data_IF_042607853321
#
_entry.id   IF_042607853321
#
_cell.length_a   1.000
_cell.length_b   1.000
_cell.length_c   1.000
_cell.angle_alpha   90.00
_cell.angle_beta   90.00
_cell.angle_gamma   90.00
#
_symmetry.space_group_name_H-M   'P 1'
#
loop_
_entity.id
_entity.type
_entity.pdbx_description
1 polymer ?
#
# COMPACT_ATOMS: atom_id res chain seq x y z
N UNK A 1 -6.45 63.11 21.85
CA UNK A 1 -6.71 61.96 22.95
C UNK A 1 -7.98 60.53 22.23
N UNK A 2 -8.91 61.32 21.60
CA UNK A 2 -9.67 60.13 20.95
C UNK A 2 -9.27 59.31 19.54
N UNK A 3 -8.24 59.79 18.91
CA UNK A 3 -7.44 59.17 18.19
C UNK A 3 -6.46 58.09 18.45
N UNK A 4 -6.03 58.21 19.55
CA UNK A 4 -4.71 57.20 19.88
C UNK A 4 -5.57 55.70 20.61
N UNK A 5 -6.74 56.09 21.20
CA UNK A 5 -7.92 54.57 21.77
C UNK A 5 -8.43 54.13 20.35
N UNK A 6 -8.39 54.66 19.26
CA UNK A 6 -9.48 54.03 17.98
C UNK A 6 -7.93 53.18 17.25
N UNK A 7 -6.89 53.39 17.52
CA UNK A 7 -5.74 52.74 17.05
C UNK A 7 -5.38 52.05 17.60
N UNK A 8 -5.18 51.48 18.93
CA UNK A 8 -5.25 50.49 19.89
C UNK A 8 -6.85 49.37 19.44
N UNK A 9 -7.75 49.96 19.29
CA UNK A 9 -8.98 48.86 19.20
C UNK A 9 -8.89 48.00 17.83
N UNK A 10 -7.97 48.87 16.64
CA UNK A 10 -7.94 48.41 15.64
C UNK A 10 -7.05 47.33 15.63
N UNK A 11 -6.06 47.32 16.06
CA UNK A 11 -4.42 46.74 16.35
C UNK A 11 -4.69 45.14 17.01
N UNK A 12 -5.86 45.69 18.37
CA UNK A 12 -6.27 44.12 18.93
C UNK A 12 -7.33 43.51 17.84
N UNK A 13 -8.24 44.09 17.35
CA UNK A 13 -9.21 43.15 16.10
C UNK A 13 -7.97 42.47 15.06
N UNK A 14 -6.26 43.28 14.63
CA UNK A 14 -5.57 42.55 13.89
C UNK A 14 -5.09 41.19 14.30
N UNK A 15 -4.77 41.13 15.93
CA UNK A 15 -4.03 40.12 16.13
C UNK A 15 -4.80 38.79 16.67
N UNK A 16 -6.45 39.30 16.97
CA UNK A 16 -7.68 38.01 16.97
C UNK A 16 -7.82 37.50 15.65
N UNK A 17 -7.33 37.88 14.56
CA UNK A 17 -7.66 37.57 13.35
C UNK A 17 -7.13 36.38 12.98
N UNK A 18 -5.59 36.55 13.77
CA UNK A 18 -5.08 34.68 13.18
C UNK A 18 -5.51 33.58 13.84
N UNK A 19 -5.96 32.95 13.04
CA UNK A 19 -6.73 31.31 13.38
C UNK A 19 -5.19 30.98 12.53
N UNK A 20 -4.50 29.98 13.82
CA UNK A 20 -3.70 29.18 13.45
C UNK A 20 -4.49 28.33 12.86
N UNK A 21 -3.87 27.82 11.72
CA UNK A 21 -4.72 26.54 11.07
C UNK A 21 -4.07 25.17 11.09
N UNK A 22 -4.15 24.50 12.16
CA UNK A 22 -3.03 23.63 12.70
C UNK A 22 -4.01 22.26 11.47
N UNK A 23 -2.97 22.06 10.35
CA UNK A 23 -3.63 20.80 9.25
C UNK A 23 -2.31 19.44 10.10
N UNK A 24 -3.57 18.90 10.49
CA UNK A 24 -3.07 17.52 10.77
C UNK A 24 -2.47 16.62 9.98
N UNK A 25 -0.97 16.35 9.68
CA UNK A 25 -0.72 15.45 8.36
C UNK A 25 -1.95 13.80 8.62
N UNK A 26 -2.15 14.00 7.26
CA UNK A 26 -2.84 12.99 6.75
C UNK A 26 -2.20 11.72 6.75
N UNK A 27 -2.57 10.79 7.40
CA UNK A 27 -2.22 9.27 7.17
C UNK A 27 -2.90 8.59 6.26
N UNK A 28 -2.49 7.87 5.41
CA UNK A 28 -2.79 7.32 4.62
C UNK A 28 -1.80 5.52 4.20
N UNK A 29 -2.56 4.40 4.83
CA UNK A 29 -1.61 3.32 5.54
C UNK A 29 -0.91 2.76 4.36
N UNK A 30 -1.46 3.17 3.03
CA UNK A 30 -0.34 2.49 1.63
C UNK A 30 0.78 3.17 1.01
N UNK A 31 0.86 4.37 1.64
CA UNK A 31 1.87 5.54 1.37
C UNK A 31 3.22 4.69 2.10
N UNK A 32 3.26 3.69 3.06
CA UNK A 32 4.47 2.92 3.52
C UNK A 32 4.45 1.89 2.50
N UNK A 33 3.90 1.35 1.77
CA UNK A 33 3.90 0.21 0.61
C UNK A 33 4.45 0.69 -0.71
N UNK A 34 3.93 1.76 -1.12
CA UNK A 34 4.01 1.73 -2.39
C UNK A 34 5.15 2.14 -3.50
N UNK A 35 5.77 1.89 -4.57
CA UNK A 35 7.11 1.58 -4.32
C UNK A 35 7.32 0.25 -5.64
N UNK A 36 8.26 0.74 -6.13
CA UNK A 36 8.95 -0.64 -7.09
C UNK A 36 10.09 -1.41 -6.24
N UNK A 37 9.74 -2.74 -6.51
CA UNK A 37 10.72 -3.36 -5.17
C UNK A 37 11.12 -4.81 -5.78
N UNK A 38 12.26 -5.27 -5.21
CA UNK A 38 13.22 -6.90 -6.21
C UNK A 38 12.18 -7.70 -4.84
N UNK A 39 11.87 -8.44 -5.60
CA UNK A 39 11.19 -9.58 -4.78
C UNK A 39 12.02 -10.80 -4.79
N UNK A 40 12.19 -11.80 -3.72
CA UNK A 40 12.67 -12.82 -3.42
C UNK A 40 11.63 -13.81 -3.03
N UNK A 41 11.29 -14.79 -4.08
CA UNK A 41 10.29 -15.30 -3.57
C UNK A 41 10.94 -16.93 -3.24
N UNK A 42 10.29 -17.77 -2.79
CA UNK A 42 10.81 -19.21 -2.32
C UNK A 42 9.36 -19.99 -2.59
N UNK A 43 8.79 -20.82 -3.60
CA UNK A 43 7.96 -21.62 -4.16
C UNK A 43 8.20 -23.17 -2.75
N UNK A 44 7.49 -23.05 -2.06
CA UNK A 44 7.52 -24.15 -1.70
C UNK A 44 6.62 -25.69 -2.17
N UNK A 45 6.15 -25.38 -3.31
CA UNK A 45 6.00 -26.70 -3.93
C UNK A 45 6.61 -27.15 -5.02
N UNK A 46 7.71 -26.29 -5.32
CA UNK A 46 8.79 -26.68 -6.17
C UNK A 46 10.37 -26.79 -5.79
N UNK A 47 10.34 -25.95 -4.48
CA UNK A 47 11.01 -25.89 -3.88
C UNK A 47 12.62 -24.78 -4.27
N UNK A 48 12.29 -23.98 -5.65
CA UNK A 48 12.75 -23.43 -6.21
C UNK A 48 12.45 -21.41 -5.61
N UNK A 49 13.78 -21.11 -5.81
CA UNK A 49 13.87 -19.89 -5.83
C UNK A 49 13.82 -18.95 -6.84
N UNK A 50 13.10 -17.93 -6.73
CA UNK A 50 12.88 -16.91 -7.70
C UNK A 50 13.08 -15.45 -7.48
N UNK A 51 13.47 -14.30 -8.22
CA UNK A 51 13.73 -12.97 -8.39
C UNK A 51 13.33 -12.27 -9.24
N UNK A 52 12.39 -11.16 -9.15
CA UNK A 52 11.47 -10.83 -10.06
C UNK A 52 11.40 -9.46 -9.59
N UNK A 53 10.94 -8.38 -10.14
CA UNK A 53 10.37 -6.67 -9.84
C UNK A 53 9.09 -6.91 -9.97
N UNK A 54 8.21 -6.41 -8.54
CA UNK A 54 7.13 -5.83 -8.77
C UNK A 54 6.98 -4.50 -8.31
N UNK A 55 5.72 -4.02 -8.52
CA UNK A 55 5.65 -2.68 -8.78
C UNK A 55 4.05 -2.18 -7.35
N UNK A 56 3.60 -2.11 -6.55
CA UNK A 56 3.06 -1.46 -5.64
C UNK A 56 2.43 -0.38 -6.47
N UNK A 57 0.95 -0.17 -6.35
CA UNK A 57 0.30 1.56 -6.73
C UNK A 57 -0.79 1.46 -6.37
N UNK A 58 -0.74 2.96 -5.52
CA UNK A 58 -2.67 2.88 -4.88
C UNK A 58 -3.41 2.65 -5.93
N UNK A 59 -4.80 2.37 -5.81
CA UNK A 59 -5.74 2.33 -6.18
C UNK A 59 -7.07 3.24 -5.61
N UNK A 60 -8.13 4.30 -6.80
CA UNK A 60 -8.36 5.39 -6.39
C UNK A 60 -8.04 6.67 -5.66
N UNK A 61 -8.69 7.65 -5.42
CA UNK A 61 -8.44 8.66 -5.49
C UNK A 61 -9.27 9.19 -3.87
N UNK A 62 -8.19 9.72 -2.79
CA UNK A 62 -8.51 10.32 -1.52
C UNK A 62 -8.63 9.42 -0.31
N UNK A 63 -8.48 10.21 0.36
CA UNK A 63 -8.80 9.80 1.96
C UNK A 63 -9.81 8.39 1.96
N UNK A 64 -9.48 7.15 3.33
CA UNK A 64 -10.36 6.27 2.75
C UNK A 64 -10.18 4.78 2.09
N UNK A 65 -9.50 4.88 0.99
CA UNK A 65 -9.24 3.97 0.60
C UNK A 65 -7.84 3.23 0.87
N UNK A 66 -8.47 1.88 0.86
CA UNK A 66 -7.44 0.93 1.07
C UNK A 66 -6.50 -0.24 0.34
N UNK A 67 -7.26 0.10 -1.12
CA UNK A 67 -6.73 -0.78 -2.16
C UNK A 67 -5.49 0.00 -2.75
N UNK A 68 -4.64 -1.09 -3.17
CA UNK A 68 -3.82 -1.26 -3.61
C UNK A 68 -3.58 -2.25 -4.76
N UNK A 69 -2.65 -2.01 -6.33
CA UNK A 69 -2.69 -2.75 -7.22
C UNK A 69 -1.27 -3.44 -7.15
N UNK A 70 -0.66 -4.72 -7.17
CA UNK A 70 0.45 -5.20 -6.90
C UNK A 70 0.62 -6.26 -8.68
N UNK A 71 1.63 -5.25 -9.27
CA UNK A 71 1.89 -5.66 -10.50
C UNK A 71 3.03 -6.40 -10.76
N UNK A 72 2.73 -7.34 -11.89
CA UNK A 72 4.15 -8.65 -12.00
C UNK A 72 3.93 -9.47 -11.44
N UNK A 73 2.96 -9.76 -10.57
CA UNK A 73 2.46 -10.54 -9.21
C UNK A 73 3.15 -12.34 -9.72
N UNK A 74 3.80 -13.22 -8.99
CA UNK A 74 4.32 -14.34 -9.37
C UNK A 74 5.06 -14.58 -10.53
N UNK A 75 5.77 -13.76 -11.04
CA UNK A 75 6.84 -13.08 -12.46
C UNK A 75 5.61 -13.83 -13.49
N UNK A 76 4.62 -14.10 -13.22
CA UNK A 76 3.88 -13.66 -14.46
C UNK A 76 2.79 -12.73 -15.56
N UNK A 77 3.42 -11.40 -15.06
CA UNK A 77 2.93 -10.43 -15.50
C UNK A 77 2.06 -9.97 -15.10
N UNK A 78 0.68 -10.61 -13.84
CA UNK A 78 -0.46 -10.53 -13.59
C UNK A 78 -0.47 -9.18 -12.56
N UNK A 79 -1.85 -8.77 -12.42
CA UNK A 79 -1.92 -7.52 -11.75
C UNK A 79 -2.81 -8.00 -10.75
N UNK A 80 -2.83 -8.08 -9.03
CA UNK A 80 -3.19 -8.30 -8.73
C UNK A 80 -4.18 -7.50 -7.44
N UNK A 81 -5.45 -7.54 -7.05
CA UNK A 81 -5.42 -6.47 -5.79
C UNK A 81 -5.70 -6.78 -4.73
N UNK A 82 -4.90 -5.61 -3.82
CA UNK A 82 -4.71 -5.82 -2.38
C UNK A 82 -5.64 -4.80 -1.57
N UNK A 83 -5.28 -5.34 -0.04
CA UNK A 83 -5.71 -4.10 1.15
C UNK A 83 -5.20 -4.04 1.84
N UNK A 84 -4.85 -2.85 2.02
CA UNK A 84 -4.09 -2.36 3.16
C UNK A 84 -4.41 -1.89 4.75
N UNK A 85 -4.28 -2.26 5.68
CA UNK A 85 -4.50 -2.21 7.15
C UNK A 85 -3.65 -2.05 8.05
N UNK A 86 -2.82 -0.94 8.37
CA UNK A 86 -2.18 -0.78 8.97
C UNK A 86 -0.87 -1.36 8.57
N UNK A 87 -0.39 -2.45 9.60
CA UNK A 87 1.03 -3.24 8.56
C UNK A 87 0.71 -4.68 7.92
N UNK A 88 -0.53 -5.00 8.01
CA UNK A 88 -1.07 -5.78 7.11
C UNK A 88 -1.60 -5.43 5.73
N UNK A 89 -1.32 -6.57 4.41
CA UNK A 89 -1.74 -6.62 3.55
C UNK A 89 -2.75 -7.54 2.68
N UNK A 90 -3.53 -7.33 2.32
CA UNK A 90 -4.84 -8.86 2.24
C UNK A 90 -5.28 -8.86 0.38
N UNK A 91 -4.73 -9.94 -0.08
CA UNK A 91 -4.94 -10.43 -1.22
C UNK A 91 -5.90 -11.40 -1.17
N UNK A 92 -7.30 -10.74 -1.34
CA UNK A 92 -8.86 -11.41 -1.47
C UNK A 92 -7.95 -12.53 -3.26
N UNK A 93 -9.05 -13.90 -2.49
CA UNK A 93 -9.35 -14.75 -3.88
C UNK A 93 -9.37 -13.93 -4.76
N UNK A 94 -8.91 -13.69 -6.00
CA UNK A 94 -9.46 -13.25 -6.84
C UNK A 94 -8.77 -14.04 -8.38
N UNK A 95 -9.43 -14.05 -9.28
CA UNK A 95 -8.72 -14.83 -10.62
C UNK A 95 -9.16 -13.42 -11.55
N UNK A 96 -7.40 -13.74 -12.44
CA UNK A 96 -6.68 -12.82 -13.47
C UNK A 96 -5.96 -13.64 -14.43
N UNK A 97 -6.27 -13.30 -15.61
CA UNK A 97 -4.97 -13.94 -16.57
C UNK A 97 -5.26 -15.20 -16.79
N UNK A 98 -6.03 -16.28 -16.23
CA UNK A 98 -5.81 -17.45 -15.94
C UNK A 98 -5.71 -18.13 -14.48
N UNK A 99 -4.85 -17.17 -13.33
CA UNK A 99 -4.46 -17.50 -12.20
C UNK A 99 -5.87 -17.15 -11.32
N UNK A 100 -5.51 -17.86 -10.26
CA UNK A 100 -6.63 -17.94 -9.16
C UNK A 100 -5.29 -17.46 -7.92
N UNK A 101 -5.72 -16.62 -7.51
CA UNK A 101 -4.79 -15.66 -6.62
C UNK A 101 -5.56 -15.53 -5.44
N UNK A 102 -4.28 -15.90 -4.00
CA UNK A 102 -5.11 -15.49 -3.04
C UNK A 102 -3.71 -15.44 -2.12
N UNK A 103 -3.66 -14.53 -0.69
CA UNK A 103 -2.54 -14.29 -0.02
C UNK A 103 -2.97 -13.03 1.43
N UNK A 104 -1.68 -12.68 1.92
CA UNK A 104 -1.48 -11.80 2.84
C UNK A 104 0.25 -11.65 2.80
N UNK A 105 0.46 -10.34 3.31
CA UNK A 105 1.45 -10.03 3.52
C UNK A 105 1.67 -8.86 4.63
N UNK A 106 3.21 -8.98 5.39
CA UNK A 106 2.78 -8.03 6.44
C UNK A 106 4.05 -6.96 6.10
N UNK A 107 3.80 -5.84 6.76
CA UNK A 107 5.13 -4.94 6.78
C UNK A 107 5.78 -5.24 8.24
N UNK A 108 6.81 -4.84 8.25
CA UNK A 108 7.82 -4.89 9.55
C UNK A 108 9.41 -3.78 9.01
N UNK A 109 9.33 -3.21 9.50
CA UNK A 109 10.93 -2.29 9.52
C UNK A 109 10.93 -1.99 8.04
N UNK A 110 12.28 -2.33 7.68
CA UNK A 110 12.38 -2.20 5.78
C UNK A 110 12.24 -3.74 4.95
N UNK A 111 10.76 -4.13 5.24
CA UNK A 111 10.57 -5.66 5.06
C UNK A 111 9.00 -5.48 4.64
N UNK A 112 8.60 -6.14 3.68
CA UNK A 112 7.20 -6.61 3.11
C UNK A 112 7.03 -8.07 2.82
N UNK A 113 6.50 -8.78 3.92
CA UNK A 113 6.45 -10.42 3.96
C UNK A 113 5.41 -11.53 2.94
N UNK A 114 5.46 -11.33 1.99
CA UNK A 114 4.12 -11.73 1.36
C UNK A 114 4.45 -13.72 1.99
N UNK A 115 3.09 -14.00 1.68
CA UNK A 115 2.33 -15.60 2.04
C UNK A 115 1.24 -15.81 0.82
N UNK A 116 1.23 -16.38 -0.11
CA UNK A 116 0.31 -16.64 -1.22
C UNK A 116 0.51 -17.91 -1.51
N UNK A 117 -0.52 -18.08 -2.39
CA UNK A 117 -1.04 -19.03 -3.13
C UNK A 117 -1.65 -18.67 -4.49
N UNK A 118 -0.91 -19.52 -5.34
CA UNK A 118 -0.93 -19.39 -6.90
C UNK A 118 -1.85 -20.85 -7.63
N UNK A 119 -2.46 -20.70 -8.46
CA UNK A 119 -3.15 -22.06 -9.42
C UNK A 119 -3.44 -21.20 -10.83
N UNK A 120 -2.81 -21.95 -11.35
CA UNK A 120 -2.83 -21.76 -13.08
C UNK A 120 -4.35 -22.97 -12.92
N UNK A 121 -5.49 -21.95 -13.96
CA UNK A 121 -6.47 -22.39 -14.11
C UNK A 121 -6.93 -22.92 -15.29
N UNK A 122 -5.76 -22.94 -16.14
CA UNK A 122 -5.66 -24.14 -17.42
C UNK A 122 -5.02 -25.25 -17.55
N UNK A 123 -4.69 -25.75 -16.14
CA UNK A 123 -3.74 -26.44 -16.02
C UNK A 123 -4.63 -27.30 -14.66
N UNK A 124 -4.16 -28.54 -15.02
CA UNK A 124 -4.82 -30.00 -13.43
C UNK A 124 -4.08 -29.83 -12.34
N UNK A 125 -2.90 -28.42 -12.43
CA UNK A 125 -1.96 -28.08 -11.63
C UNK A 125 -2.15 -28.36 -10.31
N UNK A 126 -1.48 -28.89 -9.32
CA UNK A 126 -2.00 -28.44 -7.80
C UNK A 126 -1.19 -26.69 -7.53
N UNK A 127 -1.71 -26.30 -6.51
CA UNK A 127 -1.56 -24.61 -6.80
C UNK A 127 -0.24 -24.78 -5.59
N UNK A 128 0.28 -23.21 -6.26
CA UNK A 128 2.13 -23.44 -5.66
C UNK A 128 1.49 -22.35 -4.24
N UNK A 129 2.65 -22.76 -3.59
CA UNK A 129 1.96 -21.79 -2.67
C UNK A 129 3.58 -20.97 -2.03
N UNK A 130 3.24 -19.75 -1.93
CA UNK A 130 4.49 -19.07 -1.98
C UNK A 130 4.74 -18.43 -0.75
N UNK A 131 6.26 -18.08 -0.56
CA UNK A 131 6.45 -16.95 0.23
C UNK A 131 7.85 -16.40 -0.27
N UNK A 132 7.82 -14.58 0.40
CA UNK A 132 8.28 -13.83 -0.90
C UNK A 132 8.74 -12.90 0.61
N UNK A 133 9.75 -12.09 0.09
CA UNK A 133 10.29 -10.76 0.58
C UNK A 133 10.54 -9.70 -0.43
N UNK A 134 10.40 -8.35 -0.34
CA UNK A 134 10.60 -6.89 -0.64
C UNK A 134 11.51 -6.49 0.23
N UNK A 135 12.05 -5.34 -0.14
CA UNK A 135 12.66 -4.79 0.78
C UNK A 135 13.04 -3.17 0.12
N UNK A 136 12.59 -2.15 1.24
CA UNK A 136 12.11 -0.61 0.82
C UNK A 136 13.48 -0.26 0.75
#
# INVERSE_FOLDING_TARGET
MKTTRLLFVVLALVFSACEITVVEPRYDDRDQVVGSYRLEEYSQSWRVYSNFTINIRKVGTGYGSDEIRIENFYNAGITVMARVYGNSITIPLQYVNGYEVEGSASVYLNEISFTYRVRDTYTRSSPDYCQATAWF
#
